data_IF_835804120931
#
_entry.id   IF_835804120931
#
_cell.length_a   1.000
_cell.length_b   1.000
_cell.length_c   1.000
_cell.angle_alpha   90.00
_cell.angle_beta   90.00
_cell.angle_gamma   90.00
#
_symmetry.space_group_name_H-M   'P 1'
#
loop_
_entity.id
_entity.type
_entity.pdbx_description
1 polymer ?
#
# COMPACT_ATOMS: atom_id res chain seq x y z
N UNK A 1 -8.33 -13.72 -5.46
CA UNK A 1 -9.99 -12.59 -6.09
C UNK A 1 -10.54 -13.64 -6.37
N UNK A 2 -12.01 -13.37 -6.75
CA UNK A 2 -12.78 -13.72 -7.21
C UNK A 2 -13.73 -12.75 -8.24
N UNK A 3 -13.63 -12.64 -8.95
CA UNK A 3 -14.53 -11.46 -9.85
C UNK A 3 -15.79 -12.40 -9.95
N UNK A 4 -16.45 -12.38 -9.80
CA UNK A 4 -18.20 -12.11 -9.67
C UNK A 4 -18.57 -11.50 -11.54
N UNK A 5 -18.80 -12.89 -12.29
CA UNK A 5 -18.61 -12.22 -13.90
C UNK A 5 -19.80 -12.07 -13.75
N UNK A 6 -21.16 -12.04 -13.20
CA UNK A 6 -22.64 -11.87 -13.76
C UNK A 6 -22.30 -10.42 -12.76
N UNK A 7 -22.53 -10.01 -12.14
CA UNK A 7 -22.70 -8.69 -11.52
C UNK A 7 -21.89 -7.66 -11.40
N UNK A 8 -20.61 -7.82 -11.39
CA UNK A 8 -18.99 -7.44 -11.44
C UNK A 8 -18.63 -6.68 -10.15
N UNK A 9 -19.33 -7.25 -9.04
CA UNK A 9 -19.17 -6.87 -7.60
C UNK A 9 -18.06 -7.65 -7.87
N UNK A 10 -17.09 -7.06 -6.64
CA UNK A 10 -15.72 -7.51 -6.23
C UNK A 10 -16.12 -8.46 -4.93
N UNK A 11 -16.35 -9.73 -4.81
CA UNK A 11 -16.43 -10.88 -3.69
C UNK A 11 -15.21 -10.52 -3.47
N UNK A 12 -14.68 -10.11 -2.33
CA UNK A 12 -13.84 -9.98 -1.46
C UNK A 12 -13.99 -11.53 -0.03
N UNK A 13 -13.35 -12.63 -1.27
CA UNK A 13 -13.21 -13.70 -0.54
C UNK A 13 -11.94 -14.12 0.64
N UNK A 14 -11.24 -13.27 0.61
CA UNK A 14 -10.23 -12.49 1.74
C UNK A 14 -11.35 -12.45 3.45
N UNK A 15 -11.45 -14.06 3.51
CA UNK A 15 -12.22 -14.39 5.29
C UNK A 15 -10.63 -13.49 6.13
N UNK A 16 -11.74 -12.63 6.44
CA UNK A 16 -11.11 -11.78 7.81
C UNK A 16 -10.89 -12.59 8.80
N UNK A 17 -9.77 -13.01 9.09
CA UNK A 17 -9.30 -13.16 10.22
C UNK A 17 -8.63 -12.40 11.20
N UNK A 18 -9.50 -11.85 12.01
CA UNK A 18 -9.81 -11.16 12.77
C UNK A 18 -8.69 -11.64 14.36
N UNK A 19 -8.42 -12.43 14.04
CA UNK A 19 -7.15 -12.90 14.57
C UNK A 19 -6.07 -13.06 14.63
N UNK A 20 -5.81 -12.76 13.21
CA UNK A 20 -4.10 -12.55 12.65
C UNK A 20 -3.38 -11.83 13.21
N UNK A 21 -2.44 -12.13 14.35
CA UNK A 21 -1.90 -11.19 15.38
C UNK A 21 -1.63 -10.20 14.16
N UNK A 22 -2.05 -9.07 14.72
CA UNK A 22 -0.87 -7.86 13.50
C UNK A 22 0.44 -7.60 14.65
N UNK A 23 1.74 -7.89 13.83
CA UNK A 23 2.65 -7.96 14.67
C UNK A 23 3.07 -6.39 14.42
N UNK A 24 3.23 -6.14 15.80
CA UNK A 24 3.54 -4.35 16.19
C UNK A 24 4.60 -4.16 15.25
N UNK A 25 5.36 -2.86 14.73
CA UNK A 25 6.35 -2.67 14.27
C UNK A 25 6.99 -1.67 15.58
N UNK A 26 8.04 -2.29 16.67
CA UNK A 26 8.85 -1.55 16.86
C UNK A 26 9.47 -0.53 16.69
N UNK A 27 10.25 0.48 17.12
CA UNK A 27 11.61 1.59 17.03
C UNK A 27 12.52 0.67 15.90
N UNK A 28 13.01 -0.07 16.11
CA UNK A 28 14.25 -1.01 15.94
C UNK A 28 13.85 -1.39 14.16
N UNK A 29 12.96 -1.96 14.23
CA UNK A 29 12.15 -2.31 13.17
C UNK A 29 11.79 -1.38 11.90
N UNK A 30 11.05 -0.90 12.27
CA UNK A 30 10.91 0.81 11.86
C UNK A 30 12.44 1.29 11.43
N UNK A 31 12.65 1.87 11.86
CA UNK A 31 14.47 2.02 11.46
C UNK A 31 15.19 1.20 10.00
N UNK A 32 14.79 -0.32 10.21
CA UNK A 32 15.04 -1.14 8.95
C UNK A 32 14.52 -1.40 8.05
N UNK A 33 12.79 -0.79 8.33
CA UNK A 33 11.96 -0.59 7.05
C UNK A 33 12.52 0.26 6.41
N UNK A 34 12.64 1.52 7.15
CA UNK A 34 12.78 2.58 6.20
C UNK A 34 14.11 2.82 5.18
N UNK A 35 15.10 1.49 5.74
CA UNK A 35 16.21 1.22 4.56
C UNK A 35 15.47 0.02 3.53
N UNK A 36 14.63 -1.00 3.85
CA UNK A 36 14.26 -1.88 3.20
C UNK A 36 13.44 -1.52 1.96
N UNK A 37 14.03 -1.39 0.64
CA UNK A 37 13.35 -0.56 -0.77
C UNK A 37 12.65 -1.90 -1.01
N UNK A 38 12.29 -2.96 -0.50
CA UNK A 38 11.44 -4.24 -0.55
C UNK A 38 10.44 -3.71 -1.34
N UNK A 39 9.82 -2.86 0.16
CA UNK A 39 8.52 -2.30 -0.20
C UNK A 39 8.05 -1.40 -0.96
N UNK A 40 8.75 -0.40 -1.45
CA UNK A 40 8.55 0.61 -2.27
C UNK A 40 8.74 -0.48 -3.84
N UNK A 41 9.36 -1.24 -4.07
CA UNK A 41 9.92 -2.30 -5.40
C UNK A 41 8.03 -2.67 -5.95
N UNK A 42 7.36 -3.46 -4.32
CA UNK A 42 6.18 -4.09 -4.04
C UNK A 42 5.19 -3.01 -4.68
N UNK A 43 5.10 -1.89 -3.62
CA UNK A 43 4.19 -0.82 -4.25
C UNK A 43 3.94 -0.31 -5.36
N UNK A 44 5.58 0.01 -6.10
CA UNK A 44 5.16 0.13 -7.63
C UNK A 44 5.10 -1.27 -8.44
N UNK A 45 5.39 -2.29 -7.88
CA UNK A 45 4.77 -3.43 -9.44
C UNK A 45 3.41 -3.63 -9.07
N UNK A 46 2.94 -3.16 -7.71
CA UNK A 46 1.02 -3.09 -7.57
C UNK A 46 0.59 -2.24 -8.74
N UNK A 47 1.20 -1.37 -8.21
CA UNK A 47 0.60 -0.26 -9.60
C UNK A 47 0.74 -0.25 -10.55
N UNK A 48 1.90 -0.87 -10.97
CA UNK A 48 1.89 -0.89 -12.48
C UNK A 48 1.22 -2.03 -13.24
N UNK A 49 1.51 -3.11 -12.50
CA UNK A 49 0.98 -4.65 -12.99
C UNK A 49 -0.68 -5.11 -12.60
N UNK A 50 -1.19 -4.39 -11.48
CA UNK A 50 -2.47 -4.68 -11.22
C UNK A 50 -3.33 -3.09 -11.04
N UNK A 51 -3.26 -1.95 -10.97
CA UNK A 51 -3.94 -0.92 -11.73
C UNK A 51 -3.27 -0.67 -13.38
N UNK A 52 -2.61 -0.98 -13.82
CA UNK A 52 -2.62 -0.74 -14.97
C UNK A 52 -1.75 0.84 -15.20
N UNK A 53 -1.29 1.31 -14.16
CA UNK A 53 -0.80 2.84 -14.30
C UNK A 53 0.40 3.33 -14.98
N UNK A 54 0.42 3.69 -15.74
CA UNK A 54 1.31 3.89 -17.39
C UNK A 54 1.99 5.29 -16.99
N UNK A 55 1.72 6.47 -15.68
CA UNK A 55 2.06 7.26 -15.46
C UNK A 55 3.73 7.28 -15.15
N UNK A 56 4.15 7.88 -15.42
CA UNK A 56 5.67 8.27 -14.53
C UNK A 56 5.56 8.33 -13.08
N UNK A 57 6.38 7.62 -12.46
CA UNK A 57 6.74 7.72 -11.32
C UNK A 57 7.92 8.95 -10.48
N UNK A 58 7.56 9.64 -9.94
CA UNK A 58 8.10 11.18 -9.95
C UNK A 58 9.17 10.46 -8.52
N UNK A 59 8.35 9.68 -7.69
CA UNK A 59 8.99 9.60 -6.30
C UNK A 59 8.07 8.58 -5.48
N UNK A 60 8.77 7.36 -4.88
CA UNK A 60 8.00 6.39 -3.69
C UNK A 60 8.87 6.68 -2.54
N UNK A 61 8.06 6.27 -1.45
CA UNK A 61 8.74 6.91 0.28
C UNK A 61 8.03 6.21 1.04
N UNK A 62 8.06 5.41 2.04
CA UNK A 62 7.50 5.01 3.20
C UNK A 62 6.79 5.89 4.08
N UNK A 63 5.68 5.97 4.51
CA UNK A 63 4.86 6.78 5.62
C UNK A 63 4.56 6.56 6.52
N UNK A 64 5.66 5.99 7.64
CA UNK A 64 5.88 5.58 8.59
C UNK A 64 5.47 6.66 9.62
N UNK A 65 3.95 5.87 10.22
CA UNK A 65 3.44 6.83 11.64
C UNK A 65 3.34 5.70 12.57
N UNK A 66 3.25 6.38 14.13
CA UNK A 66 3.22 5.55 15.11
C UNK A 66 2.14 4.72 15.28
N UNK A 67 1.12 5.35 14.44
CA UNK A 67 -0.39 4.25 14.07
C UNK A 67 0.01 3.67 13.46
N UNK A 68 0.43 3.54 12.12
CA UNK A 68 0.77 2.26 11.30
C UNK A 68 1.38 1.27 11.61
N UNK A 69 2.85 1.33 12.78
CA UNK A 69 3.56 0.82 13.79
C UNK A 69 3.34 0.12 14.40
N UNK A 70 1.88 0.50 15.16
CA UNK A 70 0.95 -0.18 16.65
C UNK A 70 0.19 -1.47 15.47
N UNK A 71 -0.12 -0.68 13.96
CA UNK A 71 -1.08 -1.78 13.38
C UNK A 71 0.08 -2.93 12.64
N UNK A 72 1.22 -3.02 13.02
CA UNK A 72 1.58 -3.93 12.10
C UNK A 72 1.40 -3.52 10.64
N UNK A 73 1.25 -2.50 10.48
CA UNK A 73 1.18 -1.58 8.50
C UNK A 73 2.58 -0.69 7.91
N UNK A 74 2.93 -1.43 6.99
CA UNK A 74 3.83 0.03 6.12
C UNK A 74 3.25 0.16 5.36
N UNK A 75 2.86 1.67 5.44
CA UNK A 75 2.39 2.37 4.54
C UNK A 75 3.20 3.22 3.58
N UNK A 76 3.34 3.13 1.50
CA UNK A 76 4.32 3.68 0.85
C UNK A 76 3.03 4.87 0.32
N UNK A 77 3.83 5.63 0.05
CA UNK A 77 3.18 6.46 -0.92
C UNK A 77 4.21 6.80 -2.46
N UNK A 78 3.55 6.68 -3.32
CA UNK A 78 4.14 6.88 -4.77
C UNK A 78 3.31 7.99 -5.21
N UNK A 79 4.20 8.97 -5.30
CA UNK A 79 4.04 10.43 -6.34
C UNK A 79 3.99 10.07 -8.29
N UNK A 80 2.67 10.62 -8.65
CA UNK A 80 3.30 10.20 -10.16
C UNK A 80 3.61 12.00 -10.37
N UNK A 81 4.04 12.18 -11.78
CA UNK A 81 4.57 13.13 -12.46
C UNK A 81 3.45 14.11 -12.51
N UNK A 82 2.43 13.98 -12.41
CA UNK A 82 1.14 15.04 -12.62
C UNK A 82 0.61 15.05 -11.24
N UNK A 83 1.68 14.95 -10.31
CA UNK A 83 1.26 15.46 -8.88
C UNK A 83 0.39 14.39 -8.30
N UNK A 84 -0.68 13.73 -8.92
CA UNK A 84 -1.36 12.60 -8.08
C UNK A 84 -0.42 11.58 -7.22
N UNK A 85 -1.40 11.25 -6.18
CA UNK A 85 -0.50 10.06 -5.46
C UNK A 85 -1.36 8.54 -5.57
N UNK A 86 -0.29 7.81 -4.77
CA UNK A 86 -0.78 6.30 -4.36
C UNK A 86 -0.91 6.37 -2.91
N UNK A 87 -1.14 5.83 -2.50
CA UNK A 87 -0.85 5.37 -0.69
C UNK A 87 -0.99 3.93 -0.81
N UNK A 88 -0.36 3.18 -0.48
CA UNK A 88 -0.26 1.99 -0.43
C UNK A 88 0.26 0.76 0.75
N UNK A 89 -0.72 1.01 1.38
CA UNK A 89 -0.71 0.29 2.59
C UNK A 89 -0.55 -1.64 3.10
N UNK A 90 0.14 -2.00 2.89
CA UNK A 90 0.95 -3.52 3.24
C UNK A 90 0.64 -4.15 5.14
N UNK A 91 0.66 -5.03 5.04
CA UNK A 91 0.62 -5.78 6.62
C UNK A 91 1.98 -6.21 6.50
N UNK A 92 2.50 -5.60 7.86
CA UNK A 92 3.84 -6.49 7.90
C UNK A 92 3.82 -8.04 8.26
N UNK A 93 4.46 -8.86 8.89
CA UNK A 93 6.45 -8.57 7.70
C UNK A 93 5.49 -9.35 5.92
N UNK A 94 4.34 -9.41 5.73
CA UNK A 94 4.35 -10.37 4.91
C UNK A 94 3.97 -9.67 3.53
N UNK A 95 4.50 -8.20 3.08
CA UNK A 95 4.17 -7.35 2.73
C UNK A 95 2.98 -7.71 1.72
N UNK A 96 1.48 -8.12 1.88
CA UNK A 96 0.45 -8.33 1.69
C UNK A 96 -0.31 -7.22 1.39
N UNK A 97 -0.42 -6.45 0.62
CA UNK A 97 -1.31 -5.37 -0.33
C UNK A 97 -2.77 -5.26 0.77
N UNK A 98 -2.91 -4.54 1.90
CA UNK A 98 -3.95 -4.06 2.92
C UNK A 98 -5.57 -3.26 1.80
N UNK A 99 -4.70 -2.21 1.45
CA UNK A 99 -5.08 -0.76 0.42
C UNK A 99 -4.44 -0.35 -0.17
N UNK A 100 -5.26 0.05 -1.37
CA UNK A 100 -4.62 0.80 -2.21
C UNK A 100 -5.04 2.02 -2.50
N UNK A 101 -4.95 3.21 -1.65
CA UNK A 101 -5.83 4.62 -2.20
C UNK A 101 -4.86 5.41 -3.10
N UNK A 102 -5.79 6.11 -3.81
CA UNK A 102 -5.54 6.95 -4.73
C UNK A 102 -6.12 8.72 -4.70
N UNK A 103 -4.84 9.63 -4.77
CA UNK A 103 -5.04 10.99 -3.94
C UNK A 103 -4.89 11.90 -5.70
N UNK A 104 -6.09 12.21 -6.29
CA UNK A 104 -5.63 12.81 -7.76
C UNK A 104 -5.14 13.78 -7.03
N UNK A 105 -4.15 14.32 -8.25
CA UNK A 105 -3.21 15.72 -8.05
C UNK A 105 -4.51 16.73 -7.78
N UNK A 106 -4.09 17.63 -6.67
CA UNK A 106 -5.01 18.95 -6.14
C UNK A 106 -4.86 19.81 -7.48
N UNK A 107 -6.33 19.69 -8.16
CA UNK A 107 -6.82 21.17 -9.11
C UNK A 107 -7.10 21.91 -8.17
N UNK A 108 -5.85 22.64 -7.70
CA UNK A 108 -6.41 24.09 -7.02
C UNK A 108 -7.67 24.98 -7.53
N UNK A 109 -8.09 24.89 -6.18
CA UNK A 109 -9.85 25.43 -6.47
C UNK A 109 -8.96 27.46 -7.42
#
# INVERSE_FOLDING_TARGET
MIIDTETGVLVDTTAINADAIRTPIDGAVAATLQKDQRWIEEAKRIIKDKKGEQRKIAKAYLTDTEVNNKRGMVAVDVLLEDGSKYNAEFRYPSMMLRCLIYEPADKGK
#
